data_IF_720842985481
#
_entry.id   IF_720842985481
#
_cell.length_a   1.000
_cell.length_b   1.000
_cell.length_c   1.000
_cell.angle_alpha   90.00
_cell.angle_beta   90.00
_cell.angle_gamma   90.00
#
_symmetry.space_group_name_H-M   'P 1'
#
loop_
_entity.id
_entity.type
_entity.pdbx_description
1 polymer ?
#
# COMPACT_ATOMS: atom_id res chain seq x y z
N UNK A 1 19.21 80.32 -2.58
CA UNK A 1 19.44 80.00 -4.15
C UNK A 1 18.58 78.21 -4.26
N UNK A 2 17.87 78.18 -5.34
CA UNK A 2 17.09 77.26 -5.52
C UNK A 2 18.29 76.02 -6.34
N UNK A 3 18.23 74.64 -5.64
CA UNK A 3 19.03 73.95 -6.21
C UNK A 3 17.91 72.99 -7.34
N UNK A 4 18.60 73.40 -8.46
CA UNK A 4 18.11 73.05 -9.40
C UNK A 4 18.32 71.53 -9.97
N UNK A 5 17.49 70.95 -9.44
CA UNK A 5 17.36 69.04 -9.54
C UNK A 5 17.81 69.11 -11.19
N UNK A 6 19.01 68.66 -11.48
CA UNK A 6 19.47 68.49 -13.20
C UNK A 6 17.99 67.22 -13.91
N UNK A 7 16.77 67.21 -14.19
CA UNK A 7 16.15 66.51 -13.74
C UNK A 7 16.77 64.86 -15.39
N UNK A 8 17.30 65.59 -16.09
CA UNK A 8 17.91 64.16 -17.30
C UNK A 8 18.77 63.26 -16.43
N UNK A 9 19.59 63.74 -14.97
CA UNK A 9 20.55 62.78 -14.42
C UNK A 9 19.56 61.71 -13.25
N UNK A 10 18.39 62.38 -12.95
CA UNK A 10 17.77 61.09 -12.50
C UNK A 10 16.60 60.49 -13.64
N UNK A 11 16.65 60.83 -14.74
CA UNK A 11 16.15 59.95 -15.73
C UNK A 11 16.96 58.89 -16.36
N UNK A 12 18.43 59.18 -16.38
CA UNK A 12 19.27 58.26 -16.68
C UNK A 12 19.49 57.03 -15.77
N UNK A 13 19.79 57.56 -14.63
CA UNK A 13 19.49 56.38 -13.21
C UNK A 13 18.68 55.86 -13.00
N UNK A 14 17.42 56.24 -13.58
CA UNK A 14 15.78 55.61 -13.88
C UNK A 14 16.20 54.63 -14.90
N UNK A 15 16.59 54.68 -16.06
CA UNK A 15 16.91 54.42 -17.26
C UNK A 15 18.00 53.14 -17.23
N UNK A 16 19.10 53.78 -16.50
CA UNK A 16 19.76 52.52 -15.94
C UNK A 16 19.54 51.27 -14.78
N UNK A 17 18.63 51.64 -14.13
CA UNK A 17 18.15 50.83 -13.21
C UNK A 17 17.25 49.60 -14.06
N UNK A 18 16.39 50.29 -14.98
CA UNK A 18 15.32 49.32 -15.72
C UNK A 18 16.13 48.75 -17.02
N UNK A 19 17.31 49.14 -17.37
CA UNK A 19 17.73 48.32 -18.25
C UNK A 19 18.75 46.90 -17.39
N UNK A 20 19.23 47.28 -16.20
CA UNK A 20 19.75 46.37 -15.31
C UNK A 20 18.81 45.01 -14.81
N UNK A 21 17.35 46.14 -14.62
CA UNK A 21 16.22 44.83 -14.12
C UNK A 21 15.80 44.00 -15.39
N UNK A 22 16.02 44.19 -16.77
CA UNK A 22 15.32 43.55 -17.81
C UNK A 22 16.82 42.55 -17.93
N UNK A 23 18.21 43.08 -18.11
CA UNK A 23 18.76 41.80 -18.09
C UNK A 23 18.83 40.51 -17.19
N UNK A 24 18.63 40.80 -15.94
CA UNK A 24 18.38 40.36 -14.83
C UNK A 24 16.93 39.59 -15.12
N UNK A 25 15.68 40.08 -15.62
CA UNK A 25 14.65 39.28 -15.56
C UNK A 25 14.77 38.16 -16.90
N UNK A 26 15.97 39.10 -17.95
CA UNK A 26 15.93 38.12 -19.04
C UNK A 26 17.04 37.06 -18.46
N UNK A 27 17.95 36.67 -17.72
CA UNK A 27 18.62 35.64 -17.18
C UNK A 27 17.74 34.64 -16.67
N UNK A 28 16.96 35.05 -15.29
CA UNK A 28 15.95 34.31 -15.00
C UNK A 28 14.97 33.52 -15.80
N UNK A 29 14.27 34.20 -16.99
CA UNK A 29 13.70 33.83 -17.93
C UNK A 29 14.02 32.52 -18.87
N UNK A 30 15.40 32.69 -19.18
CA UNK A 30 16.67 32.02 -19.58
C UNK A 30 16.80 30.13 -18.88
N UNK A 31 16.42 30.23 -17.83
CA UNK A 31 17.07 29.56 -16.59
C UNK A 31 16.05 28.91 -16.04
N UNK A 32 14.86 29.60 -16.34
CA UNK A 32 13.48 28.80 -15.54
C UNK A 32 13.21 27.76 -16.15
N UNK A 33 13.33 26.69 -17.60
CA UNK A 33 13.32 25.95 -17.97
C UNK A 33 14.34 24.60 -16.83
N UNK A 34 15.15 25.08 -16.68
CA UNK A 34 16.35 24.06 -16.28
C UNK A 34 16.26 24.18 -14.59
N UNK A 35 15.45 24.51 -13.92
CA UNK A 35 14.92 24.97 -12.65
C UNK A 35 13.53 24.19 -12.46
N UNK A 36 12.84 24.36 -13.55
CA UNK A 36 11.57 23.17 -13.21
C UNK A 36 12.04 21.91 -13.79
N UNK A 37 13.03 21.84 -14.79
CA UNK A 37 13.44 20.10 -14.82
C UNK A 37 13.95 19.55 -14.07
N UNK A 38 14.87 20.51 -12.63
CA UNK A 38 15.63 19.42 -12.07
C UNK A 38 14.24 19.35 -10.70
N UNK A 39 13.67 20.28 -10.37
CA UNK A 39 12.49 20.03 -9.58
C UNK A 39 11.30 18.92 -10.13
N UNK A 40 11.28 18.53 -11.42
CA UNK A 40 10.50 17.62 -12.03
C UNK A 40 11.08 16.54 -11.80
N UNK A 41 12.73 16.00 -12.28
CA UNK A 41 13.31 14.96 -11.83
C UNK A 41 13.24 14.50 -10.21
N UNK A 42 13.58 15.73 -9.20
CA UNK A 42 13.47 15.59 -8.05
C UNK A 42 12.22 14.68 -7.61
N UNK A 43 11.15 14.96 -8.25
CA UNK A 43 9.53 14.91 -7.94
C UNK A 43 9.72 13.16 -8.16
N UNK A 44 10.30 13.15 -9.49
CA UNK A 44 9.82 11.83 -10.06
C UNK A 44 10.77 11.08 -9.25
N UNK A 45 12.09 11.32 -8.99
CA UNK A 45 13.03 10.41 -7.78
C UNK A 45 12.17 10.11 -6.11
N UNK A 46 11.48 10.89 -6.11
CA UNK A 46 11.09 10.07 -5.01
C UNK A 46 9.75 9.76 -5.35
N UNK A 47 9.12 9.84 -6.40
CA UNK A 47 7.76 8.72 -6.69
C UNK A 47 8.26 7.27 -7.20
N UNK A 48 9.19 7.46 -7.69
CA UNK A 48 9.75 5.99 -8.68
C UNK A 48 11.06 5.65 -7.05
N UNK A 49 11.12 6.33 -5.99
CA UNK A 49 11.44 5.76 -5.21
C UNK A 49 11.05 4.04 -4.66
N UNK A 50 12.20 3.26 -5.81
CA UNK A 50 11.77 2.04 -5.57
C UNK A 50 11.18 1.01 -3.81
N UNK A 51 11.64 1.88 -3.07
CA UNK A 51 11.38 1.26 -0.97
C UNK A 51 10.01 0.84 -0.80
N UNK A 52 9.40 2.03 -1.11
CA UNK A 52 8.22 1.30 -1.25
C UNK A 52 7.21 0.11 -2.65
N UNK A 53 7.99 0.08 -3.31
CA UNK A 53 7.35 -0.49 -4.50
C UNK A 53 8.31 -2.18 -3.92
N UNK A 54 9.36 -2.48 -3.55
CA UNK A 54 10.24 -2.91 -2.96
C UNK A 54 9.55 -4.15 -1.76
N UNK A 55 9.01 -3.05 -0.95
CA UNK A 55 8.40 -3.66 0.22
C UNK A 55 7.35 -3.75 0.20
N UNK A 56 5.87 -3.40 -0.89
CA UNK A 56 5.12 -4.04 -1.31
C UNK A 56 5.21 -5.21 -1.97
N UNK A 57 6.34 -5.90 -2.74
CA UNK A 57 6.66 -6.88 -3.43
C UNK A 57 7.17 -8.10 -2.27
N UNK A 58 7.91 -7.78 -1.13
CA UNK A 58 8.40 -8.14 0.52
C UNK A 58 6.84 -8.95 0.97
N UNK A 59 5.64 -7.64 0.75
CA UNK A 59 4.95 -8.24 1.61
C UNK A 59 4.09 -9.28 0.79
N UNK A 60 3.72 -8.47 -0.34
CA UNK A 60 3.39 -10.04 -1.31
C UNK A 60 3.71 -11.27 -1.23
N UNK A 61 5.55 -11.21 -1.19
CA UNK A 61 5.64 -12.88 -1.40
C UNK A 61 5.63 -13.47 0.34
N UNK A 62 5.50 -12.72 1.26
CA UNK A 62 5.15 -13.55 3.14
C UNK A 62 3.79 -13.49 2.62
N UNK A 63 2.58 -12.64 2.41
CA UNK A 63 1.32 -13.16 2.39
C UNK A 63 1.22 -14.08 1.64
N UNK A 64 1.83 -14.64 0.78
CA UNK A 64 1.80 -15.93 -0.49
C UNK A 64 2.43 -17.02 0.15
N UNK A 65 3.49 -16.94 1.18
CA UNK A 65 3.63 -18.11 1.58
C UNK A 65 3.37 -18.56 2.99
N UNK A 66 2.98 -17.10 3.80
CA UNK A 66 1.86 -18.01 4.60
C UNK A 66 0.75 -18.39 4.59
N UNK A 67 -0.07 -17.73 3.33
CA UNK A 67 -0.78 -18.83 2.94
C UNK A 67 -0.68 -19.71 2.09
N UNK A 68 0.64 -20.11 1.68
CA UNK A 68 0.73 -21.50 1.26
C UNK A 68 0.92 -22.63 2.29
N UNK A 69 1.62 -22.07 3.57
CA UNK A 69 1.57 -22.99 5.06
C UNK A 69 0.29 -22.74 5.53
N UNK A 70 -0.65 -21.91 5.68
CA UNK A 70 -2.01 -21.67 6.36
C UNK A 70 -2.92 -23.10 5.52
N UNK A 71 -2.64 -23.13 4.14
CA UNK A 71 -3.50 -24.30 3.32
C UNK A 71 -3.02 -25.97 4.02
N UNK A 72 -2.36 -26.15 4.97
CA UNK A 72 -1.95 -27.10 6.03
C UNK A 72 -2.70 -26.99 6.77
N UNK A 73 -4.08 -26.44 6.66
CA UNK A 73 -5.10 -26.61 7.92
C UNK A 73 -5.60 -27.97 7.61
N UNK A 74 -5.36 -29.32 8.40
CA UNK A 74 -6.08 -30.51 8.41
C UNK A 74 -7.44 -30.12 7.89
N UNK A 75 -8.32 -30.94 6.68
CA UNK A 75 -9.24 -31.14 5.95
C UNK A 75 -10.17 -30.53 7.31
N UNK A 76 -10.92 -29.03 6.15
CA UNK A 76 -12.25 -28.96 6.83
C UNK A 76 -12.58 -29.51 6.87
N UNK A 77 -13.26 -30.57 8.19
CA UNK A 77 -14.87 -31.26 8.12
C UNK A 77 -15.09 -30.23 7.57
N UNK A 78 -16.40 -31.06 6.27
CA UNK A 78 -17.81 -30.42 6.05
C UNK A 78 -19.61 -30.13 6.48
N UNK A 79 -19.87 -29.15 6.35
CA UNK A 79 -20.91 -29.11 7.49
C UNK A 79 -21.28 -30.35 7.05
N UNK A 80 -21.41 -31.40 5.52
CA UNK A 80 -21.91 -32.42 5.62
C UNK A 80 -21.40 -33.43 6.28
N UNK A 81 -20.54 -33.52 6.58
CA UNK A 81 -19.96 -34.49 7.84
C UNK A 81 -20.01 -33.95 9.25
N UNK A 82 -20.39 -33.20 9.85
CA UNK A 82 -20.76 -32.28 10.98
C UNK A 82 -22.69 -32.74 10.93
N UNK A 83 -23.07 -32.63 10.03
CA UNK A 83 -24.50 -32.96 10.31
C UNK A 83 -24.48 -34.77 10.16
N UNK A 84 -24.15 -35.26 9.60
CA UNK A 84 -24.21 -36.58 9.52
C UNK A 84 -23.80 -37.26 10.76
N UNK A 85 -22.79 -36.74 11.31
CA UNK A 85 -22.37 -36.86 12.92
C UNK A 85 -23.41 -36.60 13.66
N UNK A 86 -24.04 -35.64 13.68
CA UNK A 86 -25.19 -34.96 14.20
C UNK A 86 -26.60 -35.81 14.82
N UNK A 87 -26.87 -36.38 13.55
CA UNK A 87 -28.26 -37.20 12.99
C UNK A 87 -27.72 -38.81 13.29
N UNK A 88 -26.21 -39.30 13.27
CA UNK A 88 -25.95 -40.76 13.35
C UNK A 88 -26.26 -40.52 15.02
N UNK A 89 -25.09 -39.25 16.00
CA UNK A 89 -25.55 -39.52 17.34
C UNK A 89 -27.08 -39.44 17.59
N UNK A 90 -27.97 -38.62 17.05
CA UNK A 90 -29.14 -38.34 17.76
C UNK A 90 -30.04 -39.79 17.73
N UNK A 91 -29.76 -40.77 16.34
CA UNK A 91 -29.94 -41.91 16.28
C UNK A 91 -29.57 -43.17 17.08
N UNK A 92 -28.78 -42.77 18.67
CA UNK A 92 -27.98 -43.38 19.38
C UNK A 92 -27.01 -44.20 19.10
N UNK A 93 -26.33 -44.05 18.18
CA UNK A 93 -24.78 -44.67 17.80
C UNK A 93 -24.00 -44.04 18.72
N UNK A 94 -23.19 -45.29 19.22
CA UNK A 94 -21.69 -44.96 19.71
C UNK A 94 -20.86 -44.02 19.01
N UNK A 95 -19.74 -43.72 19.49
CA UNK A 95 -18.90 -42.84 18.78
C UNK A 95 -17.91 -43.37 17.66
N UNK A 96 -17.93 -44.96 17.73
CA UNK A 96 -17.39 -46.10 17.63
C UNK A 96 -17.90 -46.51 16.20
N UNK A 97 -18.96 -46.56 16.08
CA UNK A 97 -20.04 -47.06 15.17
C UNK A 97 -19.72 -45.97 14.07
N UNK A 98 -20.40 -44.65 14.32
CA UNK A 98 -19.98 -43.13 13.87
C UNK A 98 -18.89 -43.23 12.97
N UNK A 99 -17.84 -43.35 13.66
CA UNK A 99 -16.46 -43.35 13.25
C UNK A 99 -16.29 -44.63 12.02
N UNK A 100 -16.81 -45.80 11.92
CA UNK A 100 -16.85 -46.34 11.23
C UNK A 100 -17.59 -46.14 9.89
N UNK A 101 -18.81 -45.58 10.44
CA UNK A 101 -19.18 -45.27 9.13
C UNK A 101 -19.02 -43.50 8.48
N UNK A 102 -18.47 -42.77 9.38
CA UNK A 102 -17.91 -41.23 8.50
C UNK A 102 -16.42 -40.95 8.23
N UNK A 103 -15.69 -42.25 8.60
CA UNK A 103 -14.00 -42.17 8.48
C UNK A 103 -13.61 -40.67 9.07
N UNK A 104 -14.23 -40.99 10.39
CA UNK A 104 -14.05 -39.65 11.15
C UNK A 104 -13.15 -40.21 12.53
N UNK A 105 -11.93 -39.74 13.27
CA UNK A 105 -11.63 -39.61 14.17
C UNK A 105 -12.42 -40.15 15.34
N UNK A 106 -12.72 -40.77 16.52
CA UNK A 106 -13.77 -40.59 17.40
C UNK A 106 -13.38 -39.06 18.35
N UNK A 107 -11.82 -39.24 18.34
CA UNK A 107 -12.08 -36.89 18.53
C UNK A 107 -12.93 -36.65 18.36
N UNK A 108 -12.41 -36.45 16.66
CA UNK A 108 -13.30 -35.57 16.23
C UNK A 108 -14.85 -35.60 16.02
N UNK A 109 -15.50 -36.72 16.20
CA UNK A 109 -16.64 -37.10 16.35
C UNK A 109 -17.09 -36.12 17.34
N UNK A 110 -16.18 -36.30 18.53
CA UNK A 110 -16.28 -35.57 20.08
C UNK A 110 -16.72 -34.61 20.39
N UNK A 111 -15.62 -33.44 19.24
CA UNK A 111 -15.71 -32.24 19.13
C UNK A 111 -16.53 -31.73 18.54
N UNK A 112 -17.27 -32.03 17.19
CA UNK A 112 -18.52 -31.91 16.53
C UNK A 112 -19.41 -32.04 17.93
N UNK A 113 -19.87 -33.18 18.20
CA UNK A 113 -21.15 -33.39 19.10
C UNK A 113 -20.75 -32.04 20.32
N UNK A 114 -20.11 -31.66 21.03
CA UNK A 114 -19.35 -30.70 21.45
C UNK A 114 -19.60 -29.09 20.79
N UNK A 115 -19.55 -29.28 19.54
CA UNK A 115 -20.37 -27.74 18.74
C UNK A 115 -18.50 -27.20 18.50
N UNK A 116 -17.57 -27.64 18.19
CA UNK A 116 -16.67 -27.25 18.39
C UNK A 116 -16.33 -26.73 17.06
N UNK A 117 -17.19 -27.17 15.95
CA UNK A 117 -17.46 -27.08 14.52
C UNK A 117 -18.84 -26.62 13.66
N UNK A 118 -19.35 -25.87 14.80
CA UNK A 118 -20.39 -25.10 14.13
C UNK A 118 -20.36 -23.58 13.58
#
# INVERSE_FOLDING_TARGET
MSTFKNPYKSMTELVESLSNENEELKYKLKTIDDYYQCEIEKLVKRLEGDEKLDEIKKLKSEINFLKSRALINPKKITNKQVNEVKELRALGLSYRKIADKTSLGTTTICRIINGEYE
#
